data_IF_011181671038
#
_entry.id   IF_011181671038
#
_cell.length_a   1.000
_cell.length_b   1.000
_cell.length_c   1.000
_cell.angle_alpha   90.00
_cell.angle_beta   90.00
_cell.angle_gamma   90.00
#
_symmetry.space_group_name_H-M   'P 1'
#
loop_
_entity.id
_entity.type
_entity.pdbx_description
1 polymer ?
#
# COMPACT_ATOMS: atom_id res chain seq x y z
N UNK A 1 -9.47 18.29 3.22
CA UNK A 1 -7.80 17.86 3.33
C UNK A 1 -7.75 16.94 4.10
N UNK A 2 -7.26 15.88 3.65
CA UNK A 2 -6.74 14.81 4.42
C UNK A 2 -5.63 15.09 4.96
N UNK A 3 -5.68 14.40 6.60
CA UNK A 3 -4.65 14.48 7.31
C UNK A 3 -3.09 14.12 6.71
N UNK A 4 -1.89 14.67 6.75
CA UNK A 4 -0.93 13.91 5.64
C UNK A 4 -0.69 12.62 6.33
N UNK A 5 -0.59 12.22 7.66
CA UNK A 5 -0.01 10.79 8.35
C UNK A 5 -0.76 9.99 7.92
N UNK A 6 -2.36 10.02 7.42
CA UNK A 6 -3.23 9.38 6.81
C UNK A 6 -3.06 9.00 5.58
N UNK A 7 -2.39 10.13 4.59
CA UNK A 7 -2.32 9.70 3.37
C UNK A 7 -0.48 9.05 3.43
N UNK A 8 0.24 9.35 4.45
CA UNK A 8 1.72 8.62 4.03
C UNK A 8 1.04 7.33 4.86
N UNK A 9 0.15 6.79 5.55
CA UNK A 9 0.42 4.99 5.96
C UNK A 9 -0.48 4.69 4.65
N UNK A 10 -1.18 5.32 3.37
CA UNK A 10 -2.09 4.84 2.58
C UNK A 10 -1.00 4.46 1.84
N UNK A 11 -0.20 5.30 1.48
CA UNK A 11 0.97 5.70 0.48
C UNK A 11 1.68 4.42 0.90
N UNK A 12 2.09 4.24 2.13
CA UNK A 12 3.35 3.15 2.70
C UNK A 12 2.45 1.81 2.03
N UNK A 13 1.48 1.69 2.37
CA UNK A 13 0.77 -0.04 1.85
C UNK A 13 0.30 0.21 0.31
N UNK A 14 0.28 0.87 -0.02
CA UNK A 14 0.15 0.78 -1.54
C UNK A 14 1.89 0.48 -2.14
N UNK A 15 2.65 1.19 -1.44
CA UNK A 15 4.10 0.98 -1.79
C UNK A 15 4.39 -0.34 -1.33
N UNK A 16 4.07 -1.30 0.23
CA UNK A 16 4.01 -2.62 0.51
C UNK A 16 3.61 -3.44 -0.92
N UNK A 17 2.15 -3.25 -1.14
CA UNK A 17 1.80 -3.92 -1.97
C UNK A 17 2.40 -4.08 -3.56
N UNK A 18 3.48 -2.88 -4.38
CA UNK A 18 4.16 -2.76 -5.49
C UNK A 18 5.19 -3.66 -5.25
N UNK A 19 5.84 -4.18 -3.67
CA UNK A 19 7.24 -4.12 -3.85
C UNK A 19 7.08 -6.06 -3.11
N UNK A 20 6.04 -6.49 -3.04
CA UNK A 20 5.91 -8.03 -2.50
C UNK A 20 5.95 -9.04 -3.51
N UNK A 21 6.19 -8.67 -4.52
CA UNK A 21 6.48 -9.39 -5.48
C UNK A 21 8.35 -9.45 -5.97
N UNK A 22 9.25 -8.56 -5.45
CA UNK A 22 10.53 -8.18 -5.17
C UNK A 22 10.86 -6.46 -5.84
N UNK A 23 9.92 -5.90 -6.76
CA UNK A 23 10.14 -4.66 -7.15
C UNK A 23 8.91 -4.08 -7.99
N UNK A 24 8.66 -2.79 -7.13
CA UNK A 24 7.86 -2.40 -7.76
C UNK A 24 7.77 -2.05 -9.33
N UNK A 25 6.71 -1.92 -10.35
CA UNK A 25 7.30 -1.89 -11.28
C UNK A 25 6.73 -0.34 -12.08
N UNK A 26 7.09 0.36 -13.17
CA UNK A 26 6.76 1.80 -13.26
C UNK A 26 4.88 2.06 -13.17
N UNK A 27 4.56 0.99 -14.02
CA UNK A 27 3.34 1.04 -14.18
C UNK A 27 2.40 1.01 -12.38
N UNK A 28 2.72 0.27 -11.43
CA UNK A 28 2.11 0.24 -10.23
C UNK A 28 2.52 1.33 -9.78
N UNK A 29 3.91 2.27 -9.82
CA UNK A 29 4.05 3.32 -9.12
C UNK A 29 3.07 4.68 -9.90
N UNK A 30 3.24 5.02 -11.07
CA UNK A 30 2.49 5.72 -11.84
C UNK A 30 0.66 5.84 -11.48
N UNK A 31 0.47 4.00 -11.01
CA UNK A 31 -1.03 3.88 -10.73
C UNK A 31 -0.76 4.25 -8.99
N UNK A 32 -0.11 4.46 -8.30
CA UNK A 32 -0.32 4.88 -6.62
C UNK A 32 -0.28 6.13 -6.71
N UNK A 33 0.58 6.95 -7.63
CA UNK A 33 0.57 8.36 -7.93
C UNK A 33 -0.56 9.12 -7.71
N UNK A 34 -1.36 8.10 -9.24
CA UNK A 34 -2.73 8.45 -9.78
C UNK A 34 -3.78 8.34 -8.67
N UNK A 35 -3.68 7.18 -7.82
CA UNK A 35 -4.71 7.00 -7.00
C UNK A 35 -4.84 8.22 -5.87
N UNK A 36 -3.60 8.19 -5.30
CA UNK A 36 -3.10 9.15 -4.48
C UNK A 36 -3.48 9.83 -4.94
N UNK A 37 -3.54 11.07 -6.13
CA UNK A 37 -3.17 12.36 -6.24
C UNK A 37 -5.28 12.63 -5.80
N UNK A 38 -6.25 11.57 -6.39
CA UNK A 38 -7.01 12.01 -6.64
C UNK A 38 -8.35 11.46 -5.48
N UNK A 39 -7.64 10.14 -4.91
CA UNK A 39 -8.59 9.87 -3.66
C UNK A 39 -8.18 10.75 -2.27
N UNK A 40 -6.61 11.23 -2.01
CA UNK A 40 -5.95 11.64 -1.09
C UNK A 40 -5.95 12.93 -0.97
N UNK A 41 -6.14 13.64 -2.39
CA UNK A 41 -6.38 15.13 -2.49
C UNK A 41 -5.07 15.83 -2.03
N UNK A 42 -4.08 15.17 -2.14
CA UNK A 42 -2.26 15.32 -2.70
C UNK A 42 -1.85 16.17 -3.86
N UNK A 43 -0.40 16.40 -3.71
CA UNK A 43 0.13 16.66 -5.78
C UNK A 43 0.45 15.05 -6.10
N UNK A 44 0.52 15.30 -7.19
CA UNK A 44 1.16 13.77 -7.88
C UNK A 44 2.47 14.09 -7.38
N UNK A 45 3.47 15.19 -7.18
CA UNK A 45 4.76 15.13 -6.91
C UNK A 45 5.07 14.54 -5.58
N UNK A 46 4.06 15.24 -4.26
CA UNK A 46 3.91 14.65 -3.09
C UNK A 46 3.32 13.40 -3.01
N UNK A 47 2.84 12.97 -4.09
CA UNK A 47 2.31 11.36 -3.80
C UNK A 47 3.61 10.70 -4.20
N UNK A 48 4.42 10.85 -5.20
CA UNK A 48 5.56 10.26 -6.24
C UNK A 48 6.92 10.13 -4.57
N UNK A 49 7.23 11.38 -4.55
CA UNK A 49 8.03 11.44 -3.15
C UNK A 49 7.82 10.52 -1.67
N UNK A 50 6.50 10.53 -1.50
CA UNK A 50 6.27 9.52 -0.51
C UNK A 50 6.34 7.97 -0.73
N UNK A 51 5.99 8.04 -1.90
CA UNK A 51 5.85 6.60 -2.84
C UNK A 51 7.00 6.30 -2.32
N UNK A 52 8.41 7.33 -3.74
CA UNK A 52 9.54 6.46 -3.27
C UNK A 52 10.40 6.33 -2.42
N UNK A 53 10.39 7.33 -0.90
CA UNK A 53 10.27 7.06 0.14
C UNK A 53 10.53 5.99 0.38
N UNK A 54 9.14 5.67 0.44
CA UNK A 54 8.24 4.41 1.60
C UNK A 54 8.94 2.94 0.70
N UNK A 55 9.10 3.14 -0.93
CA UNK A 55 9.73 1.88 -1.45
C UNK A 55 10.90 1.56 -1.28
N UNK A 56 12.14 2.84 -0.78
CA UNK A 56 13.23 2.73 -0.53
C UNK A 56 13.22 1.96 1.21
N UNK A 57 12.63 1.88 1.46
CA UNK A 57 12.87 2.01 2.98
C UNK A 57 12.24 0.36 3.50
N UNK A 58 11.45 0.06 2.44
CA UNK A 58 10.60 -1.11 1.97
C UNK A 58 11.68 -2.78 1.39
N UNK A 59 12.68 -1.84 0.62
CA UNK A 59 13.70 -3.04 0.10
C UNK A 59 14.57 -3.93 0.80
N UNK A 60 14.69 -3.15 2.43
CA UNK A 60 15.44 -4.29 3.28
C UNK A 60 14.47 -5.38 4.07
N UNK A 61 13.11 -5.00 3.68
CA UNK A 61 11.64 -5.80 4.93
C UNK A 61 11.01 -6.67 3.06
N UNK A 62 11.04 -6.71 2.42
CA UNK A 62 9.91 -7.48 0.96
C UNK A 62 10.80 -8.81 1.32
N UNK A 63 12.39 -9.17 1.95
CA UNK A 63 12.74 -10.55 1.60
C UNK A 63 11.98 -11.14 2.61
N UNK A 64 11.23 -10.49 4.12
CA UNK A 64 10.64 -11.28 4.87
C UNK A 64 9.58 -11.00 5.41
N UNK A 65 8.68 -12.30 5.26
CA UNK A 65 7.03 -12.38 4.75
C UNK A 65 6.59 -11.79 6.63
N UNK A 66 7.06 -12.25 7.48
CA UNK A 66 6.44 -11.82 9.03
C UNK A 66 6.98 -10.38 9.22
N UNK A 67 7.70 -9.67 8.30
CA UNK A 67 8.10 -8.25 8.81
C UNK A 67 7.41 -7.19 7.39
N UNK A 68 6.92 -7.69 6.79
CA UNK A 68 6.01 -7.11 5.97
C UNK A 68 4.42 -7.15 6.05
N UNK A 69 3.72 -8.51 6.58
CA UNK A 69 2.68 -7.92 7.87
C UNK A 69 2.99 -6.97 9.17
N UNK A 70 4.34 -7.30 9.40
CA UNK A 70 4.30 -6.27 10.71
C UNK A 70 4.35 -4.89 10.35
N UNK A 71 4.43 -4.81 9.26
CA UNK A 71 4.36 -3.15 8.35
C UNK A 71 3.29 -2.61 8.36
N UNK A 72 2.24 -3.45 7.46
CA UNK A 72 1.29 -3.55 6.96
C UNK A 72 0.44 -3.24 7.95
N UNK A 73 0.12 -4.15 9.38
CA UNK A 73 -0.46 -4.04 10.41
C UNK A 73 -0.40 -1.94 11.02
N UNK A 74 1.00 -2.18 11.55
CA UNK A 74 1.34 -0.50 11.76
C UNK A 74 0.96 0.52 11.07
N UNK A 75 0.68 0.78 9.57
CA UNK A 75 0.12 1.88 8.65
C UNK A 75 -1.57 1.18 8.95
N UNK A 76 -1.87 0.06 8.91
CA UNK A 76 -3.44 0.36 8.96
C UNK A 76 -4.07 0.77 10.19
N UNK A 77 -3.17 0.10 11.31
CA UNK A 77 -3.86 0.70 12.83
C UNK A 77 -4.40 2.07 12.95
N UNK A 78 -3.60 2.61 12.75
CA UNK A 78 -3.96 4.34 12.89
C UNK A 78 -5.08 4.76 11.85
N UNK A 79 -5.45 4.16 10.96
CA UNK A 79 -6.15 4.67 9.68
C UNK A 79 -7.84 4.40 10.70
N UNK A 80 -8.54 5.26 10.30
CA UNK A 80 -10.10 5.22 10.45
C UNK A 80 -10.68 4.26 9.77
N UNK A 81 -11.96 3.44 9.61
CA UNK A 81 -12.74 1.99 9.03
C UNK A 81 -12.78 2.67 7.47
N UNK A 82 -12.92 3.97 6.95
CA UNK A 82 -12.95 4.19 5.74
C UNK A 82 -11.66 4.41 5.07
N UNK A 83 -10.88 5.12 5.78
CA UNK A 83 -9.18 4.67 5.44
C UNK A 83 -8.97 3.85 5.23
N UNK A 84 -9.35 2.56 6.01
CA UNK A 84 -8.58 1.71 6.21
C UNK A 84 -8.89 0.50 4.48
N UNK A 85 -10.61 0.65 4.17
CA UNK A 85 -10.96 0.54 3.26
C UNK A 85 -10.23 0.84 1.44
N UNK A 86 -10.02 2.05 1.80
CA UNK A 86 -9.38 2.65 1.32
C UNK A 86 -8.41 2.46 0.56
N UNK A 87 -7.21 1.81 1.51
CA UNK A 87 -6.55 1.77 1.71
C UNK A 87 -6.24 -0.09 1.03
N UNK A 88 -7.40 -0.82 1.69
CA UNK A 88 -6.86 -1.88 0.34
C UNK A 88 -7.43 -2.07 -0.56
N UNK A 89 -8.24 -1.10 -1.04
CA UNK A 89 -8.54 -0.67 -2.55
C UNK A 89 -7.41 -0.96 -3.03
N UNK A 90 -6.57 0.36 -2.74
CA UNK A 90 -5.34 0.87 -3.61
C UNK A 90 -4.56 -0.30 -3.80
N UNK A 91 -4.27 -1.03 -2.46
CA UNK A 91 -3.49 -2.17 -2.55
C UNK A 91 -4.00 -3.56 -3.54
N UNK A 92 -5.14 -3.24 -3.73
CA UNK A 92 -5.62 -4.83 -4.35
C UNK A 92 -5.57 -4.01 -5.86
N UNK A 93 -5.85 -2.54 -6.47
CA UNK A 93 -5.33 -2.21 -7.56
C UNK A 93 -4.30 -2.52 -7.94
N UNK A 94 -3.52 -2.02 -7.37
CA UNK A 94 -1.78 -2.31 -7.39
C UNK A 94 -1.01 -3.70 -8.04
N UNK A 95 -1.80 -4.57 -6.76
CA UNK A 95 -1.47 -6.40 -7.41
C UNK A 95 -1.97 -6.49 -8.63
N UNK A 96 -3.21 -6.19 -8.75
CA UNK A 96 -3.37 -6.61 -10.10
C UNK A 96 -3.24 -5.72 -11.43
N UNK A 97 -2.61 -4.94 -10.91
CA UNK A 97 -2.00 -3.76 -12.08
C UNK A 97 -1.54 -4.80 -13.41
N UNK A 98 -0.36 -5.61 -12.69
CA UNK A 98 0.57 -6.56 -13.62
C UNK A 98 0.03 -8.19 -14.07
N UNK A 99 -1.45 -8.04 -13.37
CA UNK A 99 -2.07 -9.29 -14.44
C UNK A 99 -2.00 -10.70 -13.56
N UNK A 100 -1.19 -11.13 -12.73
CA UNK A 100 -0.88 -11.58 -12.27
C UNK A 100 -0.78 -11.37 -10.51
N UNK A 101 -1.69 -12.41 -9.81
CA UNK A 101 -1.30 -12.26 -8.34
C UNK A 101 -0.32 -12.99 -7.71
N UNK A 102 1.14 -12.90 -7.65
CA UNK A 102 1.82 -14.08 -6.68
C UNK A 102 1.68 -14.82 -5.76
N UNK A 103 1.72 -15.78 -5.54
CA UNK A 103 1.88 -16.35 -4.50
C UNK A 103 2.29 -15.89 -2.88
N UNK A 104 2.81 -14.99 -3.11
CA UNK A 104 3.15 -13.90 -1.40
C UNK A 104 1.88 -13.08 -1.57
N UNK A 105 1.31 -12.34 -2.62
CA UNK A 105 0.47 -11.51 -2.37
C UNK A 105 -0.80 -11.84 -2.24
N UNK A 106 -1.35 -13.05 -2.25
CA UNK A 106 -2.57 -13.54 -1.69
C UNK A 106 -2.67 -13.92 -0.22
N UNK A 107 -1.59 -13.95 0.58
CA UNK A 107 -1.43 -13.94 1.99
C UNK A 107 -1.20 -12.54 2.69
N UNK A 108 -0.55 -11.37 1.73
CA UNK A 108 -0.82 -9.92 2.09
C UNK A 108 -2.32 -9.39 2.20
N UNK A 109 -2.66 -10.10 0.94
CA UNK A 109 -4.24 -9.40 0.68
C UNK A 109 -5.53 -10.10 1.38
N UNK A 110 -5.10 -11.08 2.12
CA UNK A 110 -6.01 -11.81 2.90
C UNK A 110 -5.87 -11.24 4.51
N UNK A 111 -4.64 -10.94 4.67
CA UNK A 111 -4.32 -10.15 5.96
C UNK A 111 -5.06 -8.59 6.28
N UNK A 112 -4.69 -7.87 4.92
CA UNK A 112 -5.22 -6.30 4.72
C UNK A 112 -6.54 -6.44 5.06
N UNK A 113 -7.36 -7.76 3.70
CA UNK A 113 -8.98 -7.61 4.68
C UNK A 113 -9.23 -7.61 5.69
N UNK A 114 -8.50 -8.39 6.40
CA UNK A 114 -9.06 -8.81 8.06
C UNK A 114 -8.69 -7.81 8.62
N UNK A 115 -7.53 -7.03 8.34
CA UNK A 115 -7.40 -5.90 9.11
C UNK A 115 -8.50 -4.13 8.73
N UNK A 116 -8.92 -4.24 7.55
CA UNK A 116 -9.70 -3.18 6.83
C UNK A 116 -10.82 -3.24 7.26
N UNK A 117 -11.83 -5.33 7.04
CA UNK A 117 -13.06 -4.78 7.54
C UNK A 117 -13.44 -5.68 8.76
N UNK A 118 -12.16 -6.19 9.62
CA UNK A 118 -13.22 -6.47 10.88
C UNK A 118 -12.88 -8.01 10.93
N UNK A 119 -12.23 -8.48 10.10
CA UNK A 119 -12.65 -10.41 10.03
C UNK A 119 -12.24 -11.00 11.35
N UNK A 120 -13.74 -11.75 11.20
CA UNK A 120 -13.82 -12.50 12.30
C UNK A 120 -12.88 -13.17 13.73
#
# INVERSE_FOLDING_TARGET
MIDPAVAENIIQLAALASVVDGQASDQEKNLIVEMASYELRISPDQAREMLDRSIEQLQGIASFPGAILGFARMALQPLRYHDKHLAFYICLDVMYRDGQIALGEDSLIGELEKLAFGGW
#
